data_IF_006587839443
#
_entry.id   IF_006587839443
#
_cell.length_a   1.000
_cell.length_b   1.000
_cell.length_c   1.000
_cell.angle_alpha   90.00
_cell.angle_beta   90.00
_cell.angle_gamma   90.00
#
_symmetry.space_group_name_H-M   'P 1'
#
loop_
_entity.id
_entity.type
_entity.pdbx_description
1 polymer ?
#
# COMPACT_ATOMS: atom_id res chain seq x y z
N UNK A 1 -1.77 11.50 8.95
CA UNK A 1 -0.66 11.05 8.11
C UNK A 1 -0.26 9.20 8.54
N UNK A 2 -0.72 8.80 9.65
CA UNK A 2 -0.87 7.64 9.75
C UNK A 2 -2.07 6.74 9.51
N UNK A 3 -3.24 7.38 9.77
CA UNK A 3 -4.53 6.08 9.44
C UNK A 3 -4.59 6.25 7.93
N UNK A 4 -4.53 6.82 6.92
CA UNK A 4 -4.32 6.25 5.54
C UNK A 4 -3.55 5.80 5.42
N UNK A 5 -2.08 5.51 5.54
CA UNK A 5 -1.05 4.28 5.55
C UNK A 5 -1.61 2.80 6.34
N UNK A 6 -2.21 3.35 6.78
CA UNK A 6 -2.50 2.16 8.17
C UNK A 6 -4.01 1.67 7.57
N UNK A 7 -4.82 2.13 6.78
CA UNK A 7 -5.83 1.94 6.48
C UNK A 7 -5.27 1.06 4.93
N UNK A 8 -4.76 1.70 4.24
CA UNK A 8 -3.98 0.93 2.89
C UNK A 8 -2.95 0.06 3.24
N UNK A 9 -2.42 -0.22 4.28
CA UNK A 9 -1.67 -1.89 4.79
C UNK A 9 -2.81 -2.25 4.95
N UNK A 10 -3.52 -2.05 5.26
CA UNK A 10 -4.97 -3.41 6.17
C UNK A 10 -5.71 -3.52 4.88
N UNK A 11 -6.31 -2.69 4.00
CA UNK A 11 -6.43 -2.97 2.82
C UNK A 11 -6.16 -4.01 1.80
N UNK A 12 -4.76 -3.70 1.81
CA UNK A 12 -3.39 -4.66 1.19
C UNK A 12 -3.68 -5.91 1.54
N UNK A 13 -3.33 -6.19 2.95
CA UNK A 13 -3.75 -7.21 3.51
C UNK A 13 -4.83 -8.16 3.19
N UNK A 14 -6.13 -7.72 3.89
CA UNK A 14 -7.26 -8.27 3.60
C UNK A 14 -7.47 -8.70 1.64
N UNK A 15 -6.82 -7.25 0.60
CA UNK A 15 -7.22 -7.98 -0.61
C UNK A 15 -6.28 -9.19 -1.06
N UNK A 16 -5.19 -9.40 -0.29
CA UNK A 16 -3.95 -10.56 -0.42
C UNK A 16 -4.97 -11.70 0.04
N UNK A 17 -5.86 -11.78 1.29
CA UNK A 17 -6.09 -13.14 1.77
C UNK A 17 -7.15 -13.62 1.01
N UNK A 18 -8.51 -12.32 0.38
CA UNK A 18 -9.17 -12.47 -0.78
C UNK A 18 -8.54 -12.92 -2.07
N UNK A 19 -7.53 -13.27 -2.48
CA UNK A 19 -6.82 -13.75 -3.37
C UNK A 19 -6.17 -14.29 -3.15
N UNK A 20 -5.75 -14.86 -2.19
CA UNK A 20 -5.25 -16.23 -1.62
C UNK A 20 -6.11 -16.95 -1.86
N UNK A 21 -7.52 -16.65 -1.59
CA UNK A 21 -8.36 -17.56 -1.15
C UNK A 21 -9.16 -18.08 -2.48
N UNK A 22 -9.12 -16.88 -3.65
CA UNK A 22 -9.97 -17.00 -4.88
C UNK A 22 -9.57 -17.77 -5.81
N UNK A 23 -8.11 -17.56 -5.80
CA UNK A 23 -7.39 -17.91 -6.79
C UNK A 23 -7.63 -19.47 -6.78
N UNK A 24 -7.21 -20.39 -5.31
CA UNK A 24 -7.64 -21.55 -5.79
C UNK A 24 -9.01 -21.84 -5.79
N UNK A 25 -10.24 -21.20 -5.04
CA UNK A 25 -11.24 -21.41 -5.37
C UNK A 25 -11.76 -21.62 -6.70
N UNK A 26 -11.43 -20.45 -7.66
CA UNK A 26 -11.82 -20.49 -8.79
C UNK A 26 -10.71 -21.30 -9.82
N UNK A 27 -9.79 -21.83 -9.47
CA UNK A 27 -9.14 -22.91 -10.38
C UNK A 27 -9.65 -24.00 -10.08
N UNK A 28 -10.33 -24.71 -8.48
CA UNK A 28 -11.04 -25.96 -8.25
C UNK A 28 -12.62 -26.16 -8.67
N UNK A 29 -12.93 -25.26 -9.20
CA UNK A 29 -14.20 -25.29 -9.93
C UNK A 29 -14.16 -25.48 -11.21
N UNK A 30 -14.90 -26.59 -12.27
CA UNK A 30 -15.23 -26.63 -13.22
C UNK A 30 -15.69 -25.87 -14.26
N UNK A 31 -16.25 -24.86 -14.34
CA UNK A 31 -16.61 -23.81 -14.26
C UNK A 31 -16.29 -22.66 -13.97
N UNK A 32 -14.99 -22.33 -13.40
CA UNK A 32 -15.03 -21.31 -12.57
C UNK A 32 -14.05 -20.50 -12.60
N UNK A 33 -13.23 -20.94 -14.20
CA UNK A 33 -12.36 -19.95 -14.90
C UNK A 33 -12.88 -19.44 -16.14
N UNK A 34 -13.90 -19.42 -16.49
CA UNK A 34 -14.71 -19.27 -17.69
C UNK A 34 -15.73 -18.24 -16.81
N UNK A 35 -16.27 -18.18 -15.94
CA UNK A 35 -17.27 -17.36 -15.39
C UNK A 35 -17.10 -16.45 -14.86
N UNK A 36 -15.66 -16.65 -13.77
CA UNK A 36 -14.88 -15.95 -12.79
C UNK A 36 -13.16 -15.25 -13.20
N UNK A 37 -13.48 -15.36 -14.66
CA UNK A 37 -12.22 -14.79 -14.66
C UNK A 37 -11.64 -13.16 -14.60
N UNK A 38 -12.84 -12.79 -15.10
CA UNK A 38 -12.56 -10.90 -15.02
C UNK A 38 -12.83 -10.52 -13.39
N UNK A 39 -13.26 -11.18 -12.42
CA UNK A 39 -13.48 -11.36 -11.42
C UNK A 39 -11.79 -11.20 -10.43
N UNK A 40 -11.24 -12.32 -11.18
CA UNK A 40 -9.53 -12.79 -11.04
C UNK A 40 -9.01 -11.77 -11.17
N UNK A 41 -9.03 -11.16 -12.69
CA UNK A 41 -8.14 -10.40 -13.33
C UNK A 41 -8.58 -9.14 -12.35
N UNK A 42 -9.76 -8.51 -12.22
CA UNK A 42 -10.11 -7.16 -11.94
C UNK A 42 -9.39 -7.12 -10.23
N UNK A 43 -9.87 -8.37 -9.40
CA UNK A 43 -9.01 -8.47 -8.11
C UNK A 43 -7.70 -7.64 -7.89
N UNK A 44 -6.81 -8.80 -9.01
CA UNK A 44 -5.65 -8.60 -8.95
C UNK A 44 -4.66 -7.03 -9.76
N UNK A 45 -6.17 -6.67 -11.02
CA UNK A 45 -5.63 -5.47 -11.21
C UNK A 45 -5.24 -4.26 -9.85
N UNK A 46 -6.45 -4.54 -9.43
CA UNK A 46 -6.70 -3.44 -7.72
C UNK A 46 -5.34 -3.92 -6.33
N UNK A 47 -5.37 -5.53 -6.64
CA UNK A 47 -4.05 -5.30 -5.89
C UNK A 47 -2.51 -5.09 -6.09
N UNK A 48 -2.66 -5.00 -7.15
CA UNK A 48 -1.23 -3.86 -8.07
C UNK A 48 -1.74 -2.75 -7.83
N UNK A 49 -2.88 -1.80 -8.21
CA UNK A 49 -2.83 -0.71 -7.38
C UNK A 49 -2.47 -0.29 -5.80
N UNK A 50 -2.97 -1.17 -4.98
CA UNK A 50 -3.20 -0.65 -4.16
C UNK A 50 -1.48 -1.05 -3.57
N UNK A 51 -0.65 -1.83 -3.73
CA UNK A 51 0.79 -1.79 -3.32
C UNK A 51 1.21 -0.68 -3.68
N UNK A 52 1.13 -0.56 -5.15
CA UNK A 52 2.04 1.20 -5.68
C UNK A 52 1.18 2.39 -4.63
N UNK A 53 0.36 2.08 -4.81
CA UNK A 53 0.03 3.30 -3.67
C UNK A 53 0.57 3.21 -2.52
N UNK A 54 0.22 2.05 -1.24
CA UNK A 54 0.90 2.16 -0.30
C UNK A 54 2.92 2.66 -0.18
N UNK A 55 2.87 2.06 -1.44
CA UNK A 55 4.97 2.67 -1.70
C UNK A 55 5.23 3.97 -1.88
N UNK A 56 4.03 4.73 -2.97
CA UNK A 56 4.05 6.09 -2.68
C UNK A 56 3.69 6.85 -1.49
N UNK A 57 2.44 6.57 -1.43
CA UNK A 57 2.60 7.01 0.11
C UNK A 57 3.43 6.97 1.21
N UNK A 58 4.02 5.82 1.25
CA UNK A 58 5.49 5.61 2.20
C UNK A 58 6.72 6.53 1.76
N UNK A 59 6.55 6.79 0.24
CA UNK A 59 7.62 7.68 -0.13
C UNK A 59 7.24 8.71 0.26
N UNK A 60 6.41 10.02 0.35
CA UNK A 60 5.78 10.66 1.01
C UNK A 60 6.04 11.34 1.78
N UNK A 61 5.36 10.22 2.87
CA UNK A 61 6.30 10.13 4.55
C UNK A 61 7.59 10.24 4.70
N UNK A 62 8.45 9.39 4.12
CA UNK A 62 9.72 9.74 3.92
C UNK A 62 9.90 11.02 3.77
N UNK A 63 9.72 11.89 2.79
CA UNK A 63 10.28 12.94 1.95
C UNK A 63 9.66 13.91 3.38
N UNK A 64 8.67 14.20 3.78
CA UNK A 64 8.29 14.97 4.58
C UNK A 64 9.24 14.88 6.31
N UNK A 65 9.52 13.57 7.11
CA UNK A 65 10.10 13.16 7.71
C UNK A 65 12.21 13.73 7.67
N UNK A 66 12.65 13.70 6.48
CA UNK A 66 13.50 14.23 6.06
C UNK A 66 13.65 15.94 5.99
N UNK A 67 12.34 16.49 5.79
CA UNK A 67 12.40 17.76 6.39
C UNK A 67 12.43 18.46 7.77
N UNK A 68 11.75 17.47 8.59
CA UNK A 68 12.14 17.92 9.48
C UNK A 68 13.60 17.23 10.35
N UNK A 69 14.50 16.88 9.76
CA UNK A 69 15.46 16.61 10.79
C UNK A 69 16.46 17.95 9.88
N UNK A 70 15.99 18.29 9.11
CA UNK A 70 16.79 19.48 8.79
C UNK A 70 16.55 20.85 9.68
N UNK A 71 15.15 20.79 10.38
CA UNK A 71 15.06 22.17 11.60
C UNK A 71 15.36 21.55 13.04
N UNK A 72 15.68 20.56 13.12
CA UNK A 72 16.01 20.15 14.43
C UNK A 72 17.81 20.24 14.57
N UNK A 73 17.83 20.03 13.64
CA UNK A 73 19.98 20.01 13.39
C UNK A 73 20.27 21.20 13.31
N UNK A 74 19.79 22.56 13.15
CA UNK A 74 20.05 24.18 13.64
C UNK A 74 20.69 24.11 14.95
N UNK A 75 22.00 24.45 15.35
CA UNK A 75 22.42 24.79 16.70
C UNK A 75 22.08 26.04 17.19
N UNK A 76 21.65 26.36 17.84
CA UNK A 76 20.89 27.47 18.34
C UNK A 76 22.11 28.40 18.35
N UNK A 77 21.79 29.51 17.43
CA UNK A 77 22.67 30.48 17.09
C UNK A 77 23.07 31.03 18.47
N UNK A 78 23.74 30.80 18.86
CA UNK A 78 24.68 31.23 20.47
C UNK A 78 25.81 31.98 20.49
N UNK A 79 26.41 31.80 18.87
CA UNK A 79 27.73 32.77 18.36
C UNK A 79 27.72 33.52 17.35
N UNK A 80 26.22 34.26 17.54
CA UNK A 80 26.31 35.71 16.37
C UNK A 80 26.37 36.77 17.35
N UNK A 81 26.89 37.03 18.63
CA UNK A 81 26.91 38.41 19.11
C UNK A 81 28.41 38.64 18.53
#
# INVERSE_FOLDING_TARGET
>A
MTLAFQLDVFALIATSLILLISVPVVFASPDGWSSNKNIVFSGTSLWIGLVFLVGFLNSLISRTYSSQTQNQNDPPNFCRL
#
